data_IF_205796099113
#
_entry.id   IF_205796099113
#
_cell.length_a   1.000
_cell.length_b   1.000
_cell.length_c   1.000
_cell.angle_alpha   90.00
_cell.angle_beta   90.00
_cell.angle_gamma   90.00
#
_symmetry.space_group_name_H-M   'P 1'
#
loop_
_entity.id
_entity.type
_entity.pdbx_description
1 polymer ?
#
# COMPACT_ATOMS: atom_id res chain seq x y z
N UNK A 1 -11.49 -7.33 -21.00
CA UNK A 1 -12.03 -6.55 -19.82
C UNK A 1 -10.69 -5.92 -19.75
N UNK A 2 -10.91 -4.63 -19.07
CA UNK A 2 -10.33 -3.61 -18.73
C UNK A 2 -9.14 -4.29 -17.41
N UNK A 3 -7.99 -3.69 -17.43
CA UNK A 3 -6.73 -4.12 -16.58
C UNK A 3 -6.59 -2.83 -15.91
N UNK A 4 -5.84 -3.47 -14.35
CA UNK A 4 -5.25 -2.02 -13.91
C UNK A 4 -4.00 -2.70 -13.01
N UNK A 5 -2.55 -1.79 -12.39
CA UNK A 5 -2.05 -1.84 -12.01
C UNK A 5 -2.00 -1.94 -10.59
N UNK A 6 -1.54 -3.24 -10.05
CA UNK A 6 -1.78 -3.56 -8.32
C UNK A 6 -0.17 -3.28 -8.61
N UNK A 7 0.36 -2.46 -7.00
CA UNK A 7 1.34 -2.49 -5.92
C UNK A 7 1.69 -3.10 -5.16
N UNK A 8 2.82 -4.53 -4.84
CA UNK A 8 2.71 -5.11 -3.92
C UNK A 8 4.01 -4.57 -3.27
N UNK A 9 4.26 -4.33 -1.89
CA UNK A 9 4.79 -4.27 -0.85
C UNK A 9 4.86 -4.82 0.41
N UNK A 10 6.34 -5.45 0.94
CA UNK A 10 5.90 -5.82 2.01
C UNK A 10 6.84 -4.76 3.42
N UNK A 11 6.57 -4.91 4.33
CA UNK A 11 6.35 -3.99 5.37
C UNK A 11 6.52 -4.80 6.58
N UNK A 12 7.05 -3.85 8.10
CA UNK A 12 7.58 -4.75 9.08
C UNK A 12 5.89 -4.42 10.07
N UNK A 13 5.26 -5.67 10.61
CA UNK A 13 4.40 -5.65 11.14
C UNK A 13 4.45 -5.03 12.57
N UNK A 14 4.21 -3.82 13.08
CA UNK A 14 4.53 -2.53 13.94
C UNK A 14 4.13 -1.15 13.52
N UNK A 15 3.36 -1.12 15.06
CA UNK A 15 2.40 0.85 14.63
C UNK A 15 3.47 1.23 13.88
N UNK A 16 2.64 2.40 13.00
CA UNK A 16 3.35 3.35 12.48
C UNK A 16 3.95 2.85 10.93
N UNK A 17 4.11 1.38 10.98
CA UNK A 17 5.12 1.20 9.30
C UNK A 17 4.27 1.71 8.26
N UNK A 18 3.02 0.90 8.30
CA UNK A 18 2.36 1.84 7.45
C UNK A 18 1.53 2.92 7.25
N UNK A 19 1.77 3.61 8.08
CA UNK A 19 1.41 4.77 8.48
C UNK A 19 2.48 5.68 7.24
N UNK A 20 3.95 5.22 7.62
CA UNK A 20 4.59 6.11 6.50
C UNK A 20 5.26 5.96 5.21
N UNK A 21 4.12 4.70 4.76
CA UNK A 21 3.97 4.45 3.32
C UNK A 21 2.64 5.51 2.54
N UNK A 22 1.66 5.65 3.25
CA UNK A 22 0.51 6.44 3.22
C UNK A 22 0.98 7.88 2.95
N UNK A 23 1.85 7.95 4.41
CA UNK A 23 2.24 9.59 4.27
C UNK A 23 2.77 9.65 3.20
N UNK A 24 3.59 9.01 2.48
CA UNK A 24 4.95 9.43 1.54
C UNK A 24 3.98 9.41 0.04
N UNK A 25 2.63 8.66 -0.11
CA UNK A 25 1.99 8.82 -1.57
C UNK A 25 1.00 10.05 -1.15
N UNK A 26 0.81 10.28 0.23
CA UNK A 26 0.21 11.72 0.41
C UNK A 26 1.03 12.80 0.03
N UNK A 27 2.39 12.96 0.64
CA UNK A 27 2.69 14.00 0.04
C UNK A 27 3.38 14.44 -1.35
N UNK A 28 3.03 13.00 -2.31
CA UNK A 28 3.21 13.06 -3.17
C UNK A 28 1.57 13.42 -4.15
N UNK A 29 0.50 13.84 -3.73
CA UNK A 29 -0.59 13.86 -3.90
C UNK A 29 -1.52 12.50 -4.76
N UNK A 30 -0.80 11.06 -4.31
CA UNK A 30 -1.28 9.97 -5.09
C UNK A 30 -2.07 9.14 -4.04
N UNK A 31 -3.73 8.83 -4.64
CA UNK A 31 -4.77 8.88 -3.80
C UNK A 31 -4.90 6.95 -4.00
N UNK A 32 -4.93 6.39 -3.18
CA UNK A 32 -5.72 5.01 -3.11
C UNK A 32 -6.71 4.67 -2.77
N UNK A 33 -6.80 3.80 -4.57
CA UNK A 33 -8.31 3.50 -5.05
C UNK A 33 -8.85 1.91 -4.51
N UNK A 34 -7.57 1.50 -4.06
CA UNK A 34 -7.71 -0.38 -3.67
C UNK A 34 -7.13 -0.68 -3.01
N UNK A 35 -7.52 -1.25 -1.48
CA UNK A 35 -6.33 -1.65 -0.56
C UNK A 35 -6.43 -2.76 -0.08
N UNK A 36 -5.49 -3.68 0.54
CA UNK A 36 -5.45 -4.78 0.85
C UNK A 36 -4.49 -4.91 1.80
N UNK A 37 -4.31 -5.64 3.14
CA UNK A 37 -3.25 -5.92 3.43
C UNK A 37 -3.42 -7.13 4.28
N UNK A 38 -2.45 -7.94 4.57
CA UNK A 38 -2.27 -9.04 5.07
C UNK A 38 -1.16 -9.21 5.79
N UNK A 39 -0.89 -9.40 7.20
CA UNK A 39 -0.17 -9.89 7.88
C UNK A 39 0.36 -11.03 8.31
N UNK A 40 1.58 -11.46 8.17
CA UNK A 40 2.05 -12.79 8.56
C UNK A 40 3.03 -12.91 9.24
N UNK A 41 3.47 -13.51 10.65
CA UNK A 41 5.03 -13.52 10.95
C UNK A 41 5.47 -12.44 11.34
N UNK A 42 5.25 -11.12 11.76
CA UNK A 42 5.42 -10.33 12.26
C UNK A 42 6.25 -9.23 10.96
N UNK A 43 5.65 -9.53 9.32
CA UNK A 43 5.35 -8.99 8.31
C UNK A 43 4.07 -8.41 8.02
N UNK A 44 4.26 -7.67 7.06
CA UNK A 44 2.59 -7.77 6.32
C UNK A 44 2.94 -7.19 4.82
N UNK A 45 2.55 -8.12 4.02
CA UNK A 45 2.52 -7.60 3.02
C UNK A 45 1.07 -7.10 1.83
N UNK A 46 1.03 -5.54 1.75
CA UNK A 46 0.32 -4.69 1.26
C UNK A 46 0.47 -4.75 -0.40
N UNK A 47 -0.95 -4.84 -0.71
CA UNK A 47 -1.60 -4.50 -2.10
C UNK A 47 -2.22 -3.17 -2.32
N UNK A 48 -1.78 -2.53 -3.03
CA UNK A 48 -3.36 -1.31 -3.39
C UNK A 48 -2.84 -0.89 -4.83
N UNK A 49 -4.01 -0.16 -5.27
CA UNK A 49 -3.92 0.44 -6.65
C UNK A 49 -4.08 2.18 -6.36
N UNK A 50 -3.24 2.71 -7.24
CA UNK A 50 -2.83 3.94 -7.24
C UNK A 50 -3.74 4.95 -8.20
N UNK A 51 -4.38 5.74 -8.18
CA UNK A 51 -4.22 6.35 -9.23
C UNK A 51 -4.12 6.96 -10.10
N UNK A 52 -3.01 7.36 -9.87
CA UNK A 52 -1.56 7.20 -10.78
C UNK A 52 -0.55 6.55 -11.23
N UNK A 53 -0.43 5.62 -11.43
CA UNK A 53 0.51 4.37 -11.19
C UNK A 53 2.35 4.48 -12.33
#
# INVERSE_FOLDING_TARGET
MPTTKELTIRLEDRPGTLAKVCQALAEHKVNILAFQSVPAEGESVVRFIADNP
#
